data_IF_218459729610
#
_entry.id   IF_218459729610
#
_cell.length_a   1.000
_cell.length_b   1.000
_cell.length_c   1.000
_cell.angle_alpha   90.00
_cell.angle_beta   90.00
_cell.angle_gamma   90.00
#
_symmetry.space_group_name_H-M   'P 1'
#
loop_
_entity.id
_entity.type
_entity.pdbx_description
1 polymer ?
#
# COMPACT_ATOMS: atom_id res chain seq x y z
N UNK A 1 31.85 16.51 52.77
CA UNK A 1 32.20 15.86 51.75
C UNK A 1 30.56 14.55 51.63
N UNK A 2 30.48 13.51 52.23
CA UNK A 2 29.62 13.08 52.30
C UNK A 2 27.93 13.63 51.49
N UNK A 3 27.47 14.07 51.88
CA UNK A 3 26.44 15.26 51.47
C UNK A 3 26.48 16.18 49.89
N UNK A 4 28.04 16.11 49.52
CA UNK A 4 28.00 16.95 48.13
C UNK A 4 27.84 15.56 46.97
N UNK A 5 28.24 14.78 47.29
CA UNK A 5 28.62 13.56 46.65
C UNK A 5 27.42 12.71 46.21
N UNK A 6 26.62 12.65 47.27
CA UNK A 6 25.22 12.88 47.28
C UNK A 6 24.23 13.35 46.34
N UNK A 7 24.84 15.01 46.69
CA UNK A 7 23.56 15.98 45.32
C UNK A 7 24.51 15.86 44.08
N UNK A 8 25.67 15.45 43.86
CA UNK A 8 26.16 15.15 42.43
C UNK A 8 25.73 13.95 41.97
N UNK A 9 25.68 12.99 42.88
CA UNK A 9 24.89 11.17 42.18
C UNK A 9 23.29 11.55 42.11
N UNK A 10 23.03 12.41 42.49
CA UNK A 10 21.59 12.81 41.72
C UNK A 10 20.98 13.55 41.14
N UNK A 11 22.08 14.98 40.64
CA UNK A 11 21.91 15.58 39.73
C UNK A 11 22.30 14.89 38.80
N UNK A 12 23.14 13.53 38.21
CA UNK A 12 23.92 13.04 37.52
C UNK A 12 22.60 11.88 36.89
N UNK A 13 21.95 11.67 37.73
CA UNK A 13 20.97 10.34 37.61
C UNK A 13 19.96 11.20 36.75
N UNK A 14 19.49 12.23 37.32
CA UNK A 14 18.25 13.43 36.82
C UNK A 14 18.47 13.38 35.16
N UNK A 15 20.05 13.57 34.86
CA UNK A 15 20.36 14.05 33.24
C UNK A 15 20.19 12.84 32.58
N UNK A 16 20.57 11.64 33.08
CA UNK A 16 21.03 10.29 32.40
C UNK A 16 19.48 9.84 31.78
N UNK A 17 18.06 10.34 32.83
CA UNK A 17 16.78 10.20 32.46
C UNK A 17 16.30 11.03 31.42
N UNK A 18 16.93 11.76 31.12
CA UNK A 18 16.04 12.95 30.28
C UNK A 18 16.38 12.49 29.09
N UNK A 19 16.65 11.26 28.36
CA UNK A 19 16.27 11.08 27.00
C UNK A 19 15.02 11.20 26.82
N UNK A 20 14.58 12.18 25.88
CA UNK A 20 13.31 12.62 25.32
C UNK A 20 13.01 11.49 24.24
N UNK A 21 12.30 10.87 24.80
CA UNK A 21 11.10 9.51 23.88
C UNK A 21 10.79 10.46 22.49
N UNK A 22 11.68 9.31 21.54
CA UNK A 22 11.14 9.57 20.20
C UNK A 22 9.57 10.10 20.01
N UNK A 23 9.15 10.92 19.34
CA UNK A 23 7.56 11.13 18.84
C UNK A 23 7.31 11.25 17.75
N UNK A 24 6.86 10.03 16.94
CA UNK A 24 6.39 10.22 15.84
C UNK A 24 5.64 11.26 15.16
N UNK A 25 6.08 11.97 13.83
CA UNK A 25 5.47 12.75 13.30
C UNK A 25 4.14 12.22 12.39
N UNK A 26 2.77 13.24 12.30
CA UNK A 26 2.00 13.19 11.40
C UNK A 26 1.72 12.53 10.02
N UNK A 27 3.46 11.86 9.51
CA UNK A 27 3.85 11.78 8.29
C UNK A 27 4.06 10.50 8.67
N UNK A 28 4.23 10.19 10.07
CA UNK A 28 4.66 8.45 10.30
C UNK A 28 3.52 7.44 10.77
N UNK A 29 2.46 7.04 9.45
CA UNK A 29 1.74 5.98 9.16
C UNK A 29 1.87 4.64 9.93
N UNK A 30 0.87 3.83 10.76
CA UNK A 30 1.48 2.54 11.04
C UNK A 30 1.58 1.61 9.76
N UNK A 31 2.40 0.73 10.05
CA UNK A 31 2.84 -0.43 8.95
C UNK A 31 2.88 -1.45 9.93
N UNK A 32 2.51 -3.07 9.03
CA UNK A 32 3.15 -4.30 9.20
C UNK A 32 3.38 -4.62 7.81
N UNK A 33 4.73 -5.10 7.67
CA UNK A 33 5.35 -5.86 6.77
C UNK A 33 5.74 -7.09 6.71
N UNK A 34 5.96 -7.73 5.60
CA UNK A 34 6.82 -8.89 5.75
C UNK A 34 7.92 -9.08 4.46
N UNK A 35 8.75 -9.12 4.92
CA UNK A 35 10.28 -9.41 3.38
C UNK A 35 10.74 -10.52 3.05
N UNK A 36 10.51 -10.81 1.83
CA UNK A 36 10.64 -12.28 1.00
C UNK A 36 11.49 -13.56 1.27
N UNK A 37 12.55 -12.92 2.26
CA UNK A 37 13.37 -13.92 2.49
C UNK A 37 13.05 -14.16 4.01
N UNK A 38 11.97 -13.90 4.26
CA UNK A 38 11.45 -13.79 6.23
C UNK A 38 9.96 -14.29 6.33
N UNK A 39 9.66 -14.70 7.11
CA UNK A 39 8.16 -15.23 7.96
C UNK A 39 7.71 -14.43 9.21
N UNK A 40 8.48 -13.34 9.26
CA UNK A 40 8.55 -12.53 10.45
C UNK A 40 7.79 -11.00 9.75
N UNK A 41 6.60 -11.07 11.18
CA UNK A 41 5.94 -9.56 10.50
C UNK A 41 6.77 -8.36 11.46
N UNK A 42 6.98 -7.96 10.55
CA UNK A 42 7.76 -6.51 11.08
C UNK A 42 6.86 -5.08 11.51
N UNK A 43 6.46 -4.84 12.62
CA UNK A 43 5.53 -3.76 12.73
C UNK A 43 6.12 -2.89 13.30
N UNK A 44 5.84 -1.17 12.38
CA UNK A 44 6.59 -0.14 12.49
C UNK A 44 6.04 0.85 12.58
N UNK A 45 6.63 1.84 11.97
CA UNK A 45 6.07 3.24 11.18
C UNK A 45 6.70 3.23 9.81
N UNK A 46 5.74 3.60 9.06
CA UNK A 46 6.13 4.22 7.28
C UNK A 46 6.20 6.04 7.29
N UNK A 47 7.46 6.40 6.86
CA UNK A 47 7.39 7.62 6.50
C UNK A 47 6.37 7.75 5.01
N UNK A 48 4.99 8.75 5.19
CA UNK A 48 4.47 8.98 4.13
C UNK A 48 5.09 9.68 3.08
N UNK A 49 5.27 9.25 2.02
CA UNK A 49 6.05 10.07 0.79
C UNK A 49 5.09 11.53 0.30
N UNK A 50 3.62 11.54 0.60
CA UNK A 50 2.61 12.12 0.14
C UNK A 50 3.00 13.79 -0.49
N UNK A 51 3.02 14.07 -1.24
CA UNK A 51 3.09 15.23 -2.18
C UNK A 51 2.07 16.58 -1.97
N UNK A 52 0.92 16.74 -1.60
CA UNK A 52 -0.03 17.66 -1.49
C UNK A 52 -0.63 17.09 -0.11
N UNK A 53 -0.44 16.02 0.52
CA UNK A 53 -1.27 15.79 2.20
C UNK A 53 -0.05 14.90 2.83
N UNK A 54 -0.21 15.02 3.92
CA UNK A 54 -0.06 13.94 5.01
C UNK A 54 -0.79 13.43 5.55
N UNK A 55 -2.17 12.93 5.34
CA UNK A 55 -3.15 12.87 5.73
C UNK A 55 -3.70 11.40 5.39
N UNK A 56 -3.08 11.40 3.62
CA UNK A 56 -3.60 10.60 3.03
C UNK A 56 -2.61 9.60 2.81
N UNK A 57 -2.53 8.32 2.51
CA UNK A 57 -1.62 7.41 2.00
C UNK A 57 -1.32 7.91 0.38
N UNK A 58 0.29 7.60 0.37
CA UNK A 58 0.89 7.73 -1.09
C UNK A 58 1.59 6.58 -1.78
N UNK A 59 1.76 6.07 -2.71
CA UNK A 59 2.05 5.25 -3.40
C UNK A 59 3.76 5.58 -3.80
N UNK A 60 3.46 6.91 -3.51
CA UNK A 60 5.74 7.35 -3.58
C UNK A 60 6.17 6.82 -2.50
N UNK A 61 5.34 6.18 -1.23
CA UNK A 61 5.79 5.59 0.03
C UNK A 61 6.57 4.80 -0.10
N UNK A 62 6.49 3.53 -1.14
CA UNK A 62 7.18 2.53 -1.32
C UNK A 62 7.93 2.44 -2.77
N UNK A 63 7.37 3.00 -3.66
CA UNK A 63 7.84 2.92 -4.63
C UNK A 63 9.35 3.57 -5.29
N UNK A 64 10.50 2.10 -5.48
CA UNK A 64 11.99 1.91 -4.88
C UNK A 64 11.97 1.54 -3.89
N UNK A 65 12.23 2.32 -3.05
CA UNK A 65 12.08 2.15 -1.22
C UNK A 65 11.09 2.57 -0.16
N UNK A 66 10.98 1.99 0.54
CA UNK A 66 10.13 2.27 1.33
C UNK A 66 11.05 2.81 2.81
N UNK A 67 10.94 3.53 3.47
CA UNK A 67 11.36 4.27 5.03
C UNK A 67 10.54 3.64 6.08
N UNK A 68 11.37 3.07 7.24
CA UNK A 68 10.65 2.91 8.15
C UNK A 68 11.19 3.27 8.98
N UNK A 69 10.49 3.68 10.44
CA UNK A 69 10.86 4.38 11.56
C UNK A 69 10.49 3.79 12.94
N UNK A 70 11.57 3.64 13.50
CA UNK A 70 11.69 2.32 14.93
C UNK A 70 10.90 3.02 15.62
N UNK A 71 10.75 2.23 17.14
CA UNK A 71 10.41 3.40 18.02
C UNK A 71 11.02 4.23 18.74
N UNK A 72 12.65 4.28 18.32
CA UNK A 72 13.77 4.99 18.70
C UNK A 72 13.94 6.22 17.74
N UNK A 73 13.24 5.81 16.86
CA UNK A 73 13.22 7.17 15.37
C UNK A 73 14.56 6.59 14.44
N UNK A 74 15.00 5.50 14.49
CA UNK A 74 16.07 5.51 13.85
C UNK A 74 15.21 5.12 12.34
N UNK A 75 15.78 5.25 11.08
CA UNK A 75 15.08 5.40 10.17
C UNK A 75 16.18 4.22 9.13
N UNK A 76 15.20 3.36 8.55
CA UNK A 76 15.65 2.11 7.69
C UNK A 76 15.18 2.59 6.49
N UNK A 77 16.32 2.09 5.47
CA UNK A 77 15.75 1.59 4.12
C UNK A 77 15.44 0.50 3.96
N UNK A 78 14.01 0.41 3.45
CA UNK A 78 13.71 -0.93 2.67
C UNK A 78 13.45 -1.09 1.32
N UNK A 79 13.89 -1.53 0.44
CA UNK A 79 13.93 -2.03 -0.60
C UNK A 79 12.40 -2.44 -1.30
N UNK A 80 11.62 -1.52 -2.09
CA UNK A 80 10.89 -2.15 -3.01
C UNK A 80 10.75 -3.58 -3.31
N UNK A 81 11.54 -4.30 -4.11
CA UNK A 81 11.88 -5.55 -4.40
C UNK A 81 11.78 -6.72 -2.94
N UNK A 82 12.27 -6.26 -2.15
CA UNK A 82 12.20 -7.07 -0.98
C UNK A 82 10.68 -7.18 0.07
N UNK A 83 9.87 -6.87 -0.44
CA UNK A 83 8.59 -6.56 0.23
C UNK A 83 7.45 -7.98 0.06
N UNK A 84 7.29 -8.55 0.44
CA UNK A 84 6.03 -10.07 0.14
C UNK A 84 5.00 -9.08 0.58
N UNK A 85 4.79 -8.20 1.45
CA UNK A 85 3.61 -7.74 2.08
C UNK A 85 3.65 -6.80 2.90
N UNK A 86 2.52 -6.15 2.81
CA UNK A 86 2.19 -4.78 3.64
C UNK A 86 1.09 -4.46 3.94
N UNK A 87 0.64 -3.73 4.90
CA UNK A 87 -0.80 -3.08 5.17
C UNK A 87 0.08 -1.65 6.01
N UNK A 88 -0.63 -0.87 5.10
CA UNK A 88 -0.37 0.22 5.87
C UNK A 88 -1.75 1.17 6.34
N UNK A 89 -2.11 1.82 6.94
CA UNK A 89 -3.37 2.72 7.80
C UNK A 89 -2.81 4.07 7.57
N UNK A 90 -3.68 4.64 7.38
CA UNK A 90 -3.55 6.37 7.07
C UNK A 90 -3.93 6.89 7.83
N UNK A 91 -4.29 8.40 8.00
CA UNK A 91 -4.67 9.11 9.71
C UNK A 91 -6.09 9.24 9.32
N UNK A 92 -6.67 8.63 8.06
CA UNK A 92 -7.75 8.52 7.71
C UNK A 92 -8.75 7.37 8.17
N UNK A 93 -7.47 6.36 8.72
CA UNK A 93 -8.10 5.12 9.13
C UNK A 93 -8.47 4.11 7.43
N UNK A 94 -7.96 4.63 6.76
CA UNK A 94 -7.87 4.07 5.47
C UNK A 94 -6.62 3.17 5.46
N UNK A 95 -6.91 1.64 5.32
CA UNK A 95 -6.48 0.48 5.27
C UNK A 95 -6.18 0.06 4.07
N UNK A 96 -4.61 0.06 3.49
CA UNK A 96 -4.16 -0.70 2.11
C UNK A 96 -3.42 -1.55 2.44
N UNK A 97 -3.96 -2.76 1.81
CA UNK A 97 -2.79 -4.07 1.82
C UNK A 97 -2.23 -3.84 0.43
N UNK A 98 -1.01 -4.14 0.39
CA UNK A 98 -0.24 -4.13 -0.89
C UNK A 98 0.71 -5.48 -0.82
N UNK A 99 0.79 -6.22 -1.98
CA UNK A 99 0.91 -7.73 -2.34
C UNK A 99 2.61 -7.60 -3.05
N UNK A 100 3.28 -8.55 -3.22
CA UNK A 100 4.46 -8.33 -4.42
C UNK A 100 3.70 -8.83 -5.56
N UNK A 101 4.14 -8.41 -6.40
CA UNK A 101 3.75 -8.73 -7.98
C UNK A 101 3.81 -10.49 -8.41
N UNK A 102 4.65 -10.79 -7.79
CA UNK A 102 5.11 -12.52 -8.02
C UNK A 102 3.86 -13.07 -6.93
N UNK A 103 3.42 -12.89 -6.00
CA UNK A 103 1.99 -13.81 -5.78
C UNK A 103 0.71 -13.71 -6.84
N UNK A 104 1.01 -13.24 -7.88
CA UNK A 104 -0.35 -13.26 -8.33
C UNK A 104 0.06 -13.15 -10.11
N UNK A 105 1.37 -12.59 -10.23
CA UNK A 105 2.00 -12.74 -12.04
C UNK A 105 3.65 -13.76 -11.76
N UNK A 106 3.63 -13.94 -12.58
CA UNK A 106 4.93 -15.27 -12.87
C UNK A 106 6.02 -14.05 -12.89
N UNK A 107 6.03 -13.11 -13.33
CA UNK A 107 6.97 -11.72 -13.49
C UNK A 107 6.72 -11.20 -12.00
N UNK A 108 7.82 -10.97 -11.68
CA UNK A 108 7.72 -9.82 -10.36
C UNK A 108 8.29 -8.31 -11.23
N UNK A 109 7.62 -7.54 -10.98
CA UNK A 109 7.45 -5.75 -11.53
C UNK A 109 7.43 -4.98 -10.56
N UNK A 110 7.65 -5.35 -8.75
CA UNK A 110 7.22 -4.73 -7.81
C UNK A 110 5.94 -4.95 -6.95
N UNK A 111 5.65 -3.94 -6.70
CA UNK A 111 4.12 -4.34 -5.64
C UNK A 111 2.63 -4.12 -6.12
N UNK A 112 1.82 -4.57 -5.60
CA UNK A 112 0.12 -4.38 -6.07
C UNK A 112 -0.92 -4.42 -4.73
N UNK A 113 -1.22 -2.79 -5.30
CA UNK A 113 -2.20 -2.57 -4.11
C UNK A 113 -3.69 -3.38 -4.40
N UNK A 114 -3.75 -4.58 -3.08
CA UNK A 114 -4.69 -4.93 -3.47
C UNK A 114 -6.49 -4.11 -2.92
N UNK A 115 -7.31 -3.84 -4.19
CA UNK A 115 -8.27 -3.12 -4.12
C UNK A 115 -9.65 -3.95 -3.82
N UNK A 116 -9.43 -5.02 -4.84
CA UNK A 116 -11.13 -5.76 -4.20
C UNK A 116 -10.31 -7.33 -4.30
N UNK A 117 -10.73 -7.95 -3.44
CA UNK A 117 -10.67 -10.01 -3.48
C UNK A 117 -11.30 -10.73 -3.63
N UNK A 118 -12.40 -11.47 -4.36
CA UNK A 118 -13.42 -11.87 -3.95
C UNK A 118 -13.25 -13.14 -4.71
N UNK A 119 -13.89 -14.38 -4.59
CA UNK A 119 -13.63 -15.88 -4.95
C UNK A 119 -13.25 -16.35 -6.27
N UNK A 120 -14.33 -15.26 -7.32
CA UNK A 120 -13.92 -15.45 -8.51
C UNK A 120 -13.34 -14.44 -9.46
N UNK A 121 -13.52 -13.50 -8.65
CA UNK A 121 -12.52 -11.97 -9.07
C UNK A 121 -11.18 -11.48 -8.09
N UNK A 122 -10.48 -10.69 -8.55
CA UNK A 122 -9.89 -9.67 -7.82
C UNK A 122 -9.22 -8.56 -8.89
N UNK A 123 -8.76 -7.32 -8.08
CA UNK A 123 -8.89 -6.77 -8.61
C UNK A 123 -7.73 -5.44 -7.81
N UNK A 124 -6.67 -5.61 -8.74
CA UNK A 124 -5.17 -4.68 -7.90
C UNK A 124 -4.66 -3.41 -9.40
N UNK A 125 -3.64 -2.70 -8.09
CA UNK A 125 -3.51 -1.74 -9.10
C UNK A 125 -1.97 -1.42 -8.65
N UNK A 126 -0.88 -1.51 -9.53
CA UNK A 126 0.23 -0.84 -9.64
C UNK A 126 0.55 0.54 -9.53
N UNK A 127 1.52 0.90 -8.66
CA UNK A 127 2.07 2.57 -9.27
C UNK A 127 3.35 2.60 -9.33
N UNK A 128 3.91 2.90 -10.61
CA UNK A 128 5.30 3.76 -10.96
C UNK A 128 5.04 4.49 -10.95
N UNK A 129 6.52 5.03 -11.30
CA UNK A 129 7.15 6.25 -11.31
C UNK A 129 7.14 6.74 -13.06
N UNK A 130 6.82 7.81 -13.61
CA UNK A 130 6.57 8.05 -15.01
C UNK A 130 8.28 8.55 -15.56
N UNK A 131 9.02 8.17 -16.46
CA UNK A 131 10.35 8.41 -16.55
C UNK A 131 10.87 9.89 -16.96
N UNK A 132 9.26 11.19 -16.88
CA UNK A 132 9.39 12.20 -17.47
C UNK A 132 10.65 13.27 -16.27
N UNK A 133 11.72 13.38 -17.07
CA UNK A 133 12.54 14.37 -16.08
C UNK A 133 12.50 15.53 -15.25
N UNK A 134 11.34 16.37 -16.14
CA UNK A 134 10.33 17.39 -15.97
C UNK A 134 9.66 17.45 -14.66
N UNK A 135 8.98 16.01 -14.60
CA UNK A 135 7.74 16.45 -13.03
C UNK A 135 7.38 14.56 -13.24
N UNK A 136 7.87 14.60 -12.40
CA UNK A 136 8.01 12.74 -11.62
C UNK A 136 6.49 12.27 -11.28
N UNK A 137 5.76 12.11 -11.88
CA UNK A 137 4.00 11.74 -11.44
C UNK A 137 3.99 10.04 -11.20
N UNK A 138 3.32 10.00 -10.77
CA UNK A 138 2.65 8.64 -9.99
C UNK A 138 1.22 7.92 -11.11
N UNK A 139 2.40 7.13 -11.71
CA UNK A 139 1.13 6.77 -13.20
C UNK A 139 0.80 5.04 -12.37
N UNK A 140 -0.27 4.55 -12.78
CA UNK A 140 -1.19 3.92 -12.06
C UNK A 140 -1.47 2.65 -13.10
N UNK A 141 -1.32 1.33 -13.16
CA UNK A 141 -1.80 0.21 -13.96
C UNK A 141 -2.56 -0.93 -13.14
N UNK A 142 -3.22 -0.87 -13.54
CA UNK A 142 -4.74 -1.61 -12.62
C UNK A 142 -5.23 -2.90 -13.63
N UNK A 143 -5.27 -4.14 -12.96
CA UNK A 143 -5.39 -5.38 -13.21
C UNK A 143 -6.41 -5.93 -12.83
N UNK A 144 -7.50 -6.41 -13.33
CA UNK A 144 -8.64 -7.45 -12.70
C UNK A 144 -8.08 -8.97 -13.63
N UNK A 145 -8.51 -9.71 -12.43
CA UNK A 145 -8.10 -11.13 -12.64
C UNK A 145 -9.46 -11.96 -12.03
N UNK A 146 -9.76 -12.86 -13.14
CA UNK A 146 -10.43 -13.68 -13.29
C UNK A 146 -10.16 -15.30 -13.20
N UNK A 147 -10.56 -15.47 -11.91
CA UNK A 147 -9.33 -16.43 -11.22
C UNK A 147 -10.48 -18.29 -11.83
N UNK A 148 -11.97 -17.64 -12.17
CA UNK A 148 -12.54 -18.83 -12.81
C UNK A 148 -11.79 -19.51 -14.13
N UNK A 149 -11.31 -18.38 -15.16
CA UNK A 149 -10.44 -18.68 -16.11
C UNK A 149 -8.96 -18.53 -16.06
N UNK A 150 -8.49 -18.21 -14.99
CA UNK A 150 -6.96 -17.76 -14.99
C UNK A 150 -6.62 -16.07 -15.71
N UNK A 151 -7.63 -15.67 -16.17
CA UNK A 151 -7.62 -14.68 -17.30
C UNK A 151 -7.17 -13.50 -16.62
N UNK A 152 -6.59 -12.39 -17.39
CA UNK A 152 -6.15 -11.30 -16.61
C UNK A 152 -6.26 -10.21 -17.39
N UNK A 153 -7.15 -8.79 -17.22
CA UNK A 153 -7.68 -7.80 -17.86
C UNK A 153 -6.86 -6.99 -17.39
N UNK A 154 -5.92 -6.50 -18.20
CA UNK A 154 -5.47 -5.31 -17.85
C UNK A 154 -6.01 -3.66 -17.88
N UNK A 155 -6.19 -3.26 -17.21
CA UNK A 155 -7.04 -1.66 -17.46
C UNK A 155 -6.23 -0.56 -17.61
N UNK A 156 -5.84 -0.61 -19.49
CA UNK A 156 -5.64 0.85 -19.85
C UNK A 156 -6.56 2.16 -19.76
N UNK A 157 -6.80 2.50 -20.85
CA UNK A 157 -7.51 3.65 -21.14
C UNK A 157 -8.71 3.35 -21.00
N UNK A 158 -9.51 3.60 -20.44
CA UNK A 158 -10.87 4.07 -19.88
C UNK A 158 -11.86 3.17 -21.17
N UNK A 159 -11.45 3.42 -22.26
CA UNK A 159 -12.65 2.64 -23.46
C UNK A 159 -12.71 1.57 -24.03
N UNK A 160 -11.29 0.98 -24.07
CA UNK A 160 -11.00 -0.20 -24.38
C UNK A 160 -11.48 -1.18 -23.10
N UNK A 161 -11.22 -0.75 -22.29
CA UNK A 161 -11.81 -1.70 -20.84
C UNK A 161 -12.93 -1.77 -20.78
N UNK A 162 -14.01 -1.37 -21.17
CA UNK A 162 -15.35 -1.43 -20.93
C UNK A 162 -15.61 -2.71 -21.87
N UNK A 163 -15.07 -2.47 -23.34
CA UNK A 163 -15.36 -3.79 -24.33
C UNK A 163 -15.02 -5.17 -23.84
N UNK A 164 -13.77 -5.12 -22.93
CA UNK A 164 -13.43 -6.47 -22.80
C UNK A 164 -14.13 -7.05 -21.40
N UNK A 165 -14.68 -5.73 -20.78
CA UNK A 165 -15.78 -6.14 -19.50
C UNK A 165 -17.14 -6.75 -19.96
N UNK A 166 -17.77 -6.28 -20.84
CA UNK A 166 -19.03 -6.52 -21.69
C UNK A 166 -18.86 -7.91 -22.40
N UNK A 167 -17.40 -8.25 -22.65
CA UNK A 167 -17.23 -9.82 -23.62
C UNK A 167 -17.50 -10.56 -22.02
N UNK A 168 -16.19 -10.42 -21.32
CA UNK A 168 -16.04 -11.18 -19.68
C UNK A 168 -17.97 -11.33 -19.30
N UNK A 169 -18.32 -10.45 -18.93
CA UNK A 169 -19.76 -10.22 -18.51
C UNK A 169 -21.15 -10.83 -19.50
N UNK A 170 -21.15 -11.08 -20.60
CA UNK A 170 -21.67 -11.14 -22.06
C UNK A 170 -22.85 -12.48 -21.03
N UNK A 171 -22.85 -13.03 -20.71
CA UNK A 171 -23.56 -14.17 -20.06
C UNK A 171 -24.57 -13.61 -18.88
N UNK A 172 -24.41 -12.13 -18.22
CA UNK A 172 -24.82 -11.63 -17.26
C UNK A 172 -25.43 -10.13 -17.55
N UNK A 173 -26.60 -10.08 -18.39
CA UNK A 173 -27.26 -8.94 -18.61
C UNK A 173 -27.83 -7.95 -17.81
N UNK A 174 -27.81 -8.42 -15.96
CA UNK A 174 -27.59 -7.29 -15.01
C UNK A 174 -26.72 -6.65 -14.82
N UNK A 175 -25.61 -7.46 -15.33
CA UNK A 175 -24.28 -6.72 -15.37
C UNK A 175 -23.69 -5.90 -15.75
N UNK A 176 -23.99 -6.15 -17.29
CA UNK A 176 -23.45 -5.20 -18.40
C UNK A 176 -24.34 -4.13 -18.54
N UNK A 177 -25.92 -3.83 -17.61
CA UNK A 177 -25.82 -2.40 -17.95
C UNK A 177 -25.24 -1.41 -16.95
N UNK A 178 -24.20 -2.49 -15.90
CA UNK A 178 -23.85 -1.12 -14.94
C UNK A 178 -22.35 -0.80 -15.39
N UNK A 179 -22.11 -1.79 -16.46
CA UNK A 179 -20.47 -1.99 -16.94
C UNK A 179 -20.48 -0.09 -18.03
N UNK A 180 -21.60 0.20 -18.51
CA UNK A 180 -22.02 1.27 -18.72
C UNK A 180 -21.67 2.62 -18.39
N UNK A 181 -22.42 2.56 -16.95
CA UNK A 181 -22.45 3.23 -15.73
C UNK A 181 -21.36 3.76 -15.23
N UNK A 182 -20.54 2.86 -14.84
CA UNK A 182 -19.14 2.52 -13.94
C UNK A 182 -18.12 4.05 -14.36
N UNK A 183 -17.86 4.54 -13.61
CA UNK A 183 -16.86 5.82 -13.74
C UNK A 183 -15.75 5.63 -12.98
N UNK A 184 -16.16 5.06 -11.22
CA UNK A 184 -15.18 4.95 -10.52
C UNK A 184 -14.50 3.24 -9.87
N UNK A 185 -13.90 3.43 -8.85
CA UNK A 185 -13.05 1.89 -8.31
C UNK A 185 -14.61 1.31 -7.53
N UNK A 186 -15.09 2.48 -6.67
CA UNK A 186 -16.36 2.41 -6.19
C UNK A 186 -17.68 1.44 -6.87
N UNK A 187 -17.55 1.60 -8.50
CA UNK A 187 -18.37 1.17 -9.04
C UNK A 187 -18.19 -0.22 -9.38
N UNK A 188 -16.84 -0.19 -9.66
CA UNK A 188 -16.63 -1.94 -10.51
C UNK A 188 -16.49 -2.55 -9.35
N UNK A 189 -15.91 -1.77 -8.12
CA UNK A 189 -16.20 -2.86 -6.66
C UNK A 189 -17.68 -3.36 -6.70
N UNK A 190 -18.96 -2.69 -6.88
CA UNK A 190 -19.76 -2.82 -6.98
C UNK A 190 -20.08 -3.80 -7.87
N UNK A 191 -19.79 -3.95 -9.18
CA UNK A 191 -20.05 -4.76 -10.22
C UNK A 191 -19.37 -6.22 -9.89
N UNK A 192 -17.99 -6.13 -9.51
CA UNK A 192 -17.63 -7.47 -8.83
C UNK A 192 -18.16 -7.97 -7.61
N UNK A 193 -18.70 -7.25 -6.85
CA UNK A 193 -19.46 -7.85 -5.78
C UNK A 193 -21.06 -8.52 -6.12
N UNK A 194 -21.36 -8.00 -7.51
CA UNK A 194 -22.73 -8.61 -8.00
C UNK A 194 -22.28 -9.74 -8.57
N UNK A 195 -21.02 -9.76 -9.40
CA UNK A 195 -20.85 -11.33 -10.11
C UNK A 195 -20.09 -12.29 -9.10
N UNK A 196 -19.71 -12.24 -7.71
CA UNK A 196 -19.25 -12.96 -6.89
C UNK A 196 -20.61 -14.05 -6.29
N UNK A 197 -21.88 -12.79 -6.11
CA UNK A 197 -23.46 -13.53 -5.86
C UNK A 197 -23.54 -14.55 -6.69
N UNK A 198 -23.83 -14.70 -7.92
CA UNK A 198 -23.85 -15.20 -8.90
C UNK A 198 -23.96 -17.14 -9.04
#
# INVERSE_FOLDING_TARGET
MKRLIFLISFLCFNLFFSQKQFKYKDTHFPIKYILKNSTDTIRTRVQNMGLYTNKKFSSATYINNMYVIDSLGNKTKVPEQDIAYMEITDLQNVKRKIISSSTVFSKDFGLLETIYEGNKTAYYRSANYSVSIYSPMIIYSDYLIFKTDKSIVELGSAGRFKIKMKQKFSAYPDILLLIDSWKYDNDLIKILDRYERK
#
